data_IF_051380903114
#
_entry.id   IF_051380903114
#
_cell.length_a   1.000
_cell.length_b   1.000
_cell.length_c   1.000
_cell.angle_alpha   90.00
_cell.angle_beta   90.00
_cell.angle_gamma   90.00
#
_symmetry.space_group_name_H-M   'P 1'
#
loop_
_entity.id
_entity.type
_entity.pdbx_description
1 polymer ?
#
# COMPACT_ATOMS: atom_id res chain seq x y z
N UNK A 1 -3.38 -6.99 0.30
CA UNK A 1 -2.66 -6.28 -0.18
C UNK A 1 -3.31 -5.78 -1.80
N UNK A 2 -3.76 -6.43 -2.41
CA UNK A 2 -4.38 -6.22 -3.96
C UNK A 2 -5.68 -4.99 -4.22
N UNK A 3 -6.76 -5.66 -3.17
CA UNK A 3 -7.84 -4.80 -2.21
C UNK A 3 -7.44 -3.70 -1.83
N UNK A 4 -6.18 -3.33 -1.10
CA UNK A 4 -5.66 -1.75 -0.57
C UNK A 4 -5.72 -1.24 -2.05
N UNK A 5 -4.24 -1.62 -2.92
CA UNK A 5 -4.03 -0.94 -4.23
C UNK A 5 -5.53 -0.46 -4.76
N UNK A 6 -6.26 -1.72 -5.11
CA UNK A 6 -7.53 -1.41 -5.68
C UNK A 6 -8.46 0.11 -5.01
N UNK A 7 -8.51 0.24 -4.20
CA UNK A 7 -8.59 1.50 -3.40
C UNK A 7 -7.72 2.93 -3.01
N UNK A 8 -6.28 2.77 -3.05
CA UNK A 8 -5.74 3.95 -3.35
C UNK A 8 -5.60 4.56 -4.64
N UNK A 9 -6.15 3.25 -5.71
CA UNK A 9 -5.73 3.62 -7.06
C UNK A 9 -6.56 4.34 -8.11
N UNK A 10 -7.99 4.21 -7.58
CA UNK A 10 -9.05 4.73 -7.52
C UNK A 10 -9.62 5.45 -6.87
N UNK A 11 -10.81 5.81 -7.17
CA UNK A 11 -11.90 6.44 -6.22
C UNK A 11 -12.47 5.54 -5.53
N UNK A 12 -12.43 5.38 -4.05
CA UNK A 12 -12.79 4.61 -3.30
C UNK A 12 -14.30 5.61 -2.53
N UNK A 13 -14.17 6.42 -1.53
CA UNK A 13 -15.27 7.41 -1.18
C UNK A 13 -15.34 8.55 -1.95
N UNK A 14 -14.59 8.96 -2.60
CA UNK A 14 -14.48 10.34 -3.24
C UNK A 14 -14.47 10.15 -4.70
N UNK A 15 -15.16 11.19 -5.46
CA UNK A 15 -14.75 11.49 -6.89
C UNK A 15 -13.42 12.22 -7.11
N UNK A 16 -12.29 11.60 -7.93
CA UNK A 16 -10.98 11.91 -8.21
C UNK A 16 -10.84 12.29 -9.84
N UNK A 17 -11.65 12.85 -10.35
CA UNK A 17 -11.35 13.38 -11.69
C UNK A 17 -10.07 13.79 -11.75
N UNK A 18 -9.36 13.79 -13.18
CA UNK A 18 -8.30 13.93 -13.59
C UNK A 18 -7.86 15.41 -13.29
N UNK A 19 -6.78 16.35 -12.71
CA UNK A 19 -6.32 17.28 -12.13
C UNK A 19 -6.81 18.13 -13.53
N UNK A 20 -7.08 19.48 -13.48
CA UNK A 20 -7.17 19.99 -15.05
C UNK A 20 -6.28 20.83 -15.42
N UNK A 21 -4.97 20.97 -14.86
CA UNK A 21 -3.59 21.01 -15.77
C UNK A 21 -3.27 19.72 -16.39
N UNK A 22 -3.16 18.03 -15.80
CA UNK A 22 -2.86 17.27 -16.41
C UNK A 22 -3.83 17.02 -17.38
N UNK A 23 -5.21 17.17 -17.41
CA UNK A 23 -6.18 17.02 -18.50
C UNK A 23 -6.15 18.24 -19.58
N UNK A 24 -5.92 19.68 -19.33
CA UNK A 24 -5.15 20.69 -20.17
C UNK A 24 -3.94 20.20 -21.10
N UNK A 25 -3.30 19.57 -20.55
CA UNK A 25 -1.97 18.89 -20.98
C UNK A 25 -1.92 17.56 -21.98
N UNK A 26 -3.13 16.78 -21.50
CA UNK A 26 -3.46 15.74 -22.09
C UNK A 26 -4.29 16.04 -23.55
N UNK A 27 -5.23 16.81 -23.10
CA UNK A 27 -5.64 17.45 -24.99
C UNK A 27 -4.99 18.43 -25.50
N UNK A 28 -3.76 19.37 -25.33
CA UNK A 28 -3.28 19.66 -26.18
C UNK A 28 -2.59 18.92 -26.89
N UNK A 29 -2.22 17.46 -26.41
CA UNK A 29 -1.71 16.68 -27.31
C UNK A 29 -2.93 15.82 -28.15
N UNK A 30 -3.76 15.56 -27.79
CA UNK A 30 -4.97 15.08 -27.95
C UNK A 30 -6.05 15.29 -28.01
N UNK A 31 -6.49 16.19 -28.88
CA UNK A 31 -7.42 17.14 -28.61
C UNK A 31 -8.87 16.32 -29.28
N UNK A 32 -8.89 15.20 -30.13
CA UNK A 32 -10.25 14.27 -29.57
C UNK A 32 -10.57 13.23 -29.32
N UNK A 33 -9.46 13.25 -27.95
CA UNK A 33 -9.49 12.14 -26.84
C UNK A 33 -10.15 12.69 -25.91
N UNK A 34 -11.53 13.54 -25.68
CA UNK A 34 -12.14 14.06 -24.47
C UNK A 34 -12.36 12.91 -23.51
N UNK A 35 -12.96 11.20 -23.96
CA UNK A 35 -12.99 10.22 -23.54
C UNK A 35 -12.39 9.99 -22.51
N UNK A 36 -10.41 9.94 -22.40
CA UNK A 36 -9.73 9.67 -21.58
C UNK A 36 -9.61 10.63 -20.87
N UNK A 37 -9.86 11.89 -21.03
CA UNK A 37 -9.11 13.08 -20.48
C UNK A 37 -10.42 12.99 -19.23
N UNK A 38 -11.73 12.38 -19.59
CA UNK A 38 -13.31 12.53 -18.38
C UNK A 38 -13.25 11.49 -17.75
N UNK A 39 -12.50 10.18 -18.02
CA UNK A 39 -12.68 9.33 -17.17
C UNK A 39 -11.33 8.81 -16.32
N UNK A 40 -10.23 9.30 -16.51
CA UNK A 40 -8.83 8.82 -15.61
C UNK A 40 -9.29 9.66 -14.57
N UNK A 41 -8.60 9.31 -13.39
CA UNK A 41 -8.93 9.41 -11.89
C UNK A 41 -8.00 9.73 -11.53
N UNK A 42 -7.45 10.46 -10.25
CA UNK A 42 -6.13 10.61 -9.33
C UNK A 42 -6.21 9.31 -8.32
N UNK A 43 -5.05 8.65 -8.66
CA UNK A 43 -4.59 7.80 -7.29
C UNK A 43 -3.56 8.39 -6.50
N UNK A 44 -3.61 7.36 -5.36
CA UNK A 44 -2.35 7.31 -4.61
C UNK A 44 -1.57 6.48 -5.31
N UNK A 45 -0.38 6.32 -5.75
CA UNK A 45 0.23 5.18 -6.17
C UNK A 45 0.59 4.74 -5.15
N UNK A 46 0.30 2.98 -5.25
CA UNK A 46 0.65 1.70 -4.36
C UNK A 46 0.68 0.54 -5.23
N UNK A 47 1.79 -0.44 -4.49
CA UNK A 47 1.96 -1.44 -5.29
C UNK A 47 1.72 -2.92 -4.50
N UNK A 48 0.78 -4.02 -4.67
CA UNK A 48 1.03 -5.09 -3.80
C UNK A 48 1.71 -6.09 -4.57
N UNK A 49 2.78 -6.02 -3.71
CA UNK A 49 4.19 -7.29 -3.67
C UNK A 49 3.75 -8.74 -3.74
N UNK A 50 2.20 -8.58 -3.55
CA UNK A 50 1.72 -10.41 -3.80
C UNK A 50 1.57 -10.76 -5.36
N UNK A 51 1.93 -9.41 -6.38
CA UNK A 51 0.82 -9.92 -7.37
C UNK A 51 1.95 -9.96 -8.15
N UNK A 52 2.98 -10.15 -8.36
CA UNK A 52 4.02 -10.42 -9.17
C UNK A 52 4.66 -11.25 -9.74
N UNK A 53 3.37 -12.75 -10.44
CA UNK A 53 3.62 -13.85 -9.99
C UNK A 53 5.14 -14.62 -10.93
N UNK A 54 5.21 -13.56 -11.66
CA UNK A 54 6.31 -14.36 -13.03
C UNK A 54 7.43 -13.52 -11.56
N UNK A 55 8.01 -12.45 -10.79
CA UNK A 55 9.13 -12.28 -10.18
C UNK A 55 9.17 -13.42 -9.18
N UNK A 56 8.31 -13.89 -8.76
CA UNK A 56 7.49 -14.38 -7.28
C UNK A 56 8.76 -16.15 -7.64
N UNK A 57 8.23 -16.45 -8.63
CA UNK A 57 8.21 -17.55 -9.67
C UNK A 57 10.01 -17.76 -9.49
N UNK A 58 10.22 -17.15 -10.45
CA UNK A 58 11.69 -16.51 -10.82
C UNK A 58 12.64 -16.94 -9.79
N UNK A 59 12.63 -16.37 -8.67
CA UNK A 59 13.16 -15.60 -7.62
C UNK A 59 13.05 -17.15 -6.92
N UNK A 60 11.95 -17.63 -6.45
CA UNK A 60 12.10 -18.90 -5.71
C UNK A 60 12.82 -20.25 -6.17
N UNK A 61 13.20 -19.98 -7.39
CA UNK A 61 13.71 -21.10 -7.77
C UNK A 61 15.17 -20.85 -7.83
N UNK A 62 15.70 -19.23 -8.08
CA UNK A 62 16.82 -18.96 -7.86
C UNK A 62 17.80 -18.23 -6.60
N UNK A 63 16.77 -18.30 -5.10
CA UNK A 63 17.56 -16.97 -4.42
C UNK A 63 16.29 -18.15 -3.02
N UNK A 64 16.63 -17.44 -2.04
CA UNK A 64 15.74 -17.60 -0.65
C UNK A 64 14.32 -16.54 -0.97
N UNK A 65 13.25 -18.14 -0.95
CA UNK A 65 11.91 -17.53 -1.10
C UNK A 65 11.24 -16.61 -0.02
N UNK A 66 11.97 -16.52 1.07
CA UNK A 66 11.17 -15.67 2.48
C UNK A 66 12.48 -13.84 1.81
N UNK A 67 12.65 -13.63 0.47
CA UNK A 67 13.40 -12.56 0.33
C UNK A 67 12.61 -12.24 -0.60
N UNK A 68 11.48 -12.78 -1.61
CA UNK A 68 11.20 -12.38 -2.42
C UNK A 68 10.08 -11.00 -2.02
N UNK A 69 9.72 -10.70 -1.61
CA UNK A 69 9.35 -9.18 -1.04
C UNK A 69 10.21 -8.67 -0.84
N UNK A 70 11.06 -8.36 0.37
CA UNK A 70 12.62 -7.57 0.66
C UNK A 70 13.51 -7.34 -0.89
N UNK A 71 13.67 -8.09 -2.15
CA UNK A 71 13.55 -7.95 -2.80
C UNK A 71 12.92 -6.80 -3.91
N UNK A 72 11.38 -6.95 -4.01
CA UNK A 72 10.77 -6.21 -4.66
C UNK A 72 10.75 -4.38 -3.82
N UNK A 73 11.44 -4.18 -2.58
CA UNK A 73 10.89 -3.32 -2.15
C UNK A 73 12.80 -2.77 -2.11
N UNK A 74 13.34 -3.55 -2.47
CA UNK A 74 15.22 -3.26 -2.52
C UNK A 74 15.22 -2.55 -3.73
N UNK A 75 14.29 -3.28 -4.88
CA UNK A 75 14.12 -2.48 -6.69
C UNK A 75 13.50 -1.50 -6.71
N UNK A 76 12.16 -1.18 -5.90
CA UNK A 76 10.85 -0.26 -6.21
C UNK A 76 11.17 1.01 -5.35
N UNK A 77 11.64 0.48 -4.01
CA UNK A 77 11.51 1.14 -3.08
C UNK A 77 12.43 2.61 -2.68
N UNK A 78 12.15 3.79 -2.40
CA UNK A 78 12.46 4.91 -2.46
C UNK A 78 12.41 5.60 -0.94
N UNK A 79 14.06 6.49 -0.50
CA UNK A 79 13.47 7.17 0.66
C UNK A 79 12.60 8.09 0.28
N UNK A 80 11.48 8.11 2.09
CA UNK A 80 10.04 8.64 2.01
C UNK A 80 9.19 7.75 1.67
N UNK A 81 9.43 6.73 0.84
CA UNK A 81 7.85 6.13 0.44
C UNK A 81 7.47 5.60 1.63
N UNK A 82 6.65 4.71 1.96
CA UNK A 82 5.58 4.02 2.73
C UNK A 82 5.95 2.55 2.30
N UNK A 83 6.25 1.40 3.66
CA UNK A 83 6.40 0.05 3.17
C UNK A 83 4.96 -0.24 4.25
N UNK A 84 4.10 -1.06 4.11
CA UNK A 84 3.17 -1.69 4.68
C UNK A 84 2.93 -3.11 4.89
N UNK A 85 3.62 -3.84 5.84
CA UNK A 85 3.48 -5.19 5.97
C UNK A 85 2.30 -5.64 7.41
N UNK A 86 1.50 -6.89 6.21
CA UNK A 86 0.74 -7.62 6.70
C UNK A 86 0.55 -8.64 7.12
N UNK A 87 0.79 -9.14 8.42
CA UNK A 87 0.66 -10.37 8.91
C UNK A 87 0.08 -10.63 10.27
N UNK A 88 -1.10 -11.66 9.90
CA UNK A 88 -1.99 -12.34 11.32
C UNK A 88 -0.70 -12.37 12.55
N UNK A 89 0.39 -13.16 12.45
CA UNK A 89 0.84 -13.53 13.45
C UNK A 89 2.06 -12.48 13.64
N UNK A 90 2.51 -11.28 12.79
CA UNK A 90 3.74 -10.69 12.95
C UNK A 90 4.68 -11.23 12.50
N UNK A 91 4.95 -12.74 12.17
CA UNK A 91 6.18 -13.48 12.63
C UNK A 91 6.65 -14.15 11.05
N UNK A 92 5.82 -13.27 9.91
CA UNK A 92 5.85 -13.93 8.87
C UNK A 92 7.11 -13.59 8.07
N UNK A 93 8.60 -14.56 7.74
CA UNK A 93 9.76 -14.29 7.43
C UNK A 93 9.99 -13.24 6.59
N UNK A 94 9.43 -13.85 5.14
CA UNK A 94 9.24 -12.70 4.23
C UNK A 94 8.22 -11.34 4.36
N UNK A 95 7.46 -11.06 5.30
CA UNK A 95 6.71 -9.82 5.49
C UNK A 95 8.09 -8.66 6.21
N UNK A 96 8.63 -10.00 7.29
CA UNK A 96 9.31 -9.39 8.18
C UNK A 96 11.03 -8.65 7.79
N UNK A 97 11.35 -9.50 6.60
CA UNK A 97 12.65 -9.17 6.00
C UNK A 97 12.45 -7.95 5.09
N UNK A 98 11.03 -7.87 4.32
CA UNK A 98 10.67 -6.84 3.50
C UNK A 98 10.86 -5.22 3.96
N UNK A 99 10.27 -5.41 5.88
CA UNK A 99 9.93 -4.51 6.62
C UNK A 99 11.59 -3.77 7.04
N UNK A 100 12.65 -4.66 7.51
CA UNK A 100 13.56 -4.73 7.88
C UNK A 100 14.61 -3.99 6.56
N UNK A 101 13.84 -4.16 5.44
CA UNK A 101 14.90 -3.88 3.88
C UNK A 101 14.21 -1.75 3.97
N UNK A 102 12.68 -2.19 3.67
CA UNK A 102 12.40 -1.08 3.64
C UNK A 102 13.09 -0.09 4.98
N UNK A 103 12.95 -0.12 6.22
CA UNK A 103 13.27 0.64 7.21
C UNK A 103 14.95 0.77 6.51
N UNK A 104 15.80 -0.25 6.44
CA UNK A 104 17.04 -0.01 5.76
C UNK A 104 17.59 1.23 5.11
N UNK A 105 16.29 1.22 3.89
CA UNK A 105 16.11 2.00 2.53
C UNK A 105 15.43 3.49 2.98
N UNK A 106 14.82 3.99 4.50
CA UNK A 106 14.70 4.73 4.55
C UNK A 106 13.68 5.65 4.23
N UNK A 107 12.27 4.29 4.23
CA UNK A 107 10.87 3.93 3.84
C UNK A 107 10.81 4.05 5.32
N UNK A 108 9.46 5.05 5.33
CA UNK A 108 8.53 4.41 6.58
C UNK A 108 7.82 2.92 6.61
N UNK A 109 7.66 2.78 7.78
CA UNK A 109 6.74 0.95 8.01
C UNK A 109 5.74 0.88 8.96
N UNK A 110 4.89 0.63 8.36
CA UNK A 110 3.73 -0.14 9.26
C UNK A 110 3.78 -1.18 9.19
N UNK A 111 3.37 -1.84 10.20
CA UNK A 111 2.66 -3.21 10.60
C UNK A 111 1.35 -2.98 11.05
N UNK A 112 0.68 -4.40 10.32
CA UNK A 112 -0.58 -4.45 10.82
C UNK A 112 -0.92 -6.23 11.08
N UNK A 113 -1.16 -5.79 12.03
CA UNK A 113 -0.94 -7.72 13.08
C UNK A 113 -2.14 -7.99 14.48
N UNK A 114 -2.05 -9.21 14.67
CA UNK A 114 -2.77 -9.28 15.46
C UNK A 114 -2.16 -8.89 17.13
N UNK A 115 -2.80 -9.46 18.12
CA UNK A 115 -2.41 -8.26 19.59
C UNK A 115 -1.34 -8.75 20.05
N UNK A 116 -0.80 -9.81 19.35
CA UNK A 116 0.56 -10.58 20.29
C UNK A 116 1.82 -9.38 19.84
N UNK A 117 2.67 -8.64 21.32
CA UNK A 117 4.25 -8.57 20.04
C UNK A 117 4.59 -9.50 19.38
N UNK A 118 5.42 -8.84 18.30
CA UNK A 118 5.85 -9.92 16.95
C UNK A 118 7.18 -9.27 16.41
N UNK A 119 7.69 -9.93 15.54
CA UNK A 119 9.30 -9.45 14.82
C UNK A 119 8.92 -8.30 13.83
N UNK A 120 7.77 -8.38 13.39
CA UNK A 120 7.27 -7.16 12.98
C UNK A 120 6.65 -5.89 13.77
N UNK A 121 6.17 -5.84 14.81
CA UNK A 121 6.14 -4.98 16.03
C UNK A 121 7.27 -4.17 16.34
N UNK A 122 8.37 -4.93 15.83
CA UNK A 122 9.65 -4.47 16.63
C UNK A 122 10.56 -4.01 15.41
N UNK A 123 9.87 -4.08 14.42
CA UNK A 123 10.75 -3.19 13.11
C UNK A 123 10.42 -2.15 12.76
N UNK A 124 8.87 -1.98 12.40
CA UNK A 124 8.08 -1.36 12.25
C UNK A 124 8.18 -0.03 12.63
N UNK A 125 8.16 1.15 11.86
CA UNK A 125 7.84 2.92 13.05
C UNK A 125 6.81 2.80 13.68
N UNK A 126 5.26 2.16 13.12
CA UNK A 126 4.47 1.77 13.60
C UNK A 126 3.54 0.66 13.23
N UNK A 127 2.92 -0.31 14.25
CA UNK A 127 2.62 -1.04 14.27
C UNK A 127 0.72 -1.04 14.89
N UNK A 128 -0.47 -1.45 13.34
CA UNK A 128 -1.44 -1.05 13.91
C UNK A 128 -1.99 -2.98 14.85
N UNK A 129 -2.09 -3.09 15.72
CA UNK A 129 -2.57 -4.56 16.45
C UNK A 129 -3.99 -4.51 16.91
N UNK A 130 -4.82 -5.49 15.99
CA UNK A 130 -6.28 -5.68 16.35
C UNK A 130 -6.45 -6.60 17.80
N UNK A 131 -7.33 -6.22 18.49
CA UNK A 131 -7.24 -7.34 19.34
C UNK A 131 -7.83 -8.46 19.73
N UNK A 132 -7.08 -9.24 18.74
CA UNK A 132 -7.79 -10.85 18.53
C UNK A 132 -5.98 -11.52 17.94
N UNK A 133 -6.44 -13.17 18.42
CA UNK A 133 -5.26 -13.59 18.29
C UNK A 133 -5.31 -14.86 17.62
N UNK A 134 -6.73 -15.29 17.04
CA UNK A 134 -6.96 -16.32 15.87
C UNK A 134 -6.66 -15.60 14.91
N UNK A 135 -6.21 -16.52 13.60
CA UNK A 135 -5.92 -16.27 12.71
C UNK A 135 -7.21 -15.26 11.44
N UNK A 136 -8.38 -16.30 11.69
CA UNK A 136 -9.38 -15.52 10.72
C UNK A 136 -9.92 -14.46 11.12
N UNK A 137 -9.96 -14.36 12.57
CA UNK A 137 -10.54 -13.19 13.07
C UNK A 137 -9.83 -11.82 12.77
N UNK A 138 -8.62 -11.88 13.27
CA UNK A 138 -7.32 -11.11 12.97
C UNK A 138 -7.62 -10.18 11.52
N UNK A 139 -7.71 -11.49 10.47
CA UNK A 139 -8.22 -11.40 9.12
C UNK A 139 -9.38 -10.11 9.08
N UNK A 140 -10.58 -10.80 9.60
CA UNK A 140 -11.94 -10.09 9.63
C UNK A 140 -11.65 -8.38 10.16
N UNK A 141 -10.47 -8.39 11.67
CA UNK A 141 -10.67 -6.78 12.08
C UNK A 141 -9.58 -6.02 10.44
N UNK A 142 -8.69 -6.84 10.68
CA UNK A 142 -7.91 -6.27 9.39
C UNK A 142 -8.42 -5.51 8.35
N UNK A 143 -9.58 -5.81 7.91
CA UNK A 143 -10.44 -5.37 6.81
C UNK A 143 -11.22 -3.87 7.20
N UNK A 144 -11.65 -3.53 8.19
CA UNK A 144 -12.20 -1.92 8.63
C UNK A 144 -11.19 -1.33 8.85
N UNK A 145 -9.96 -1.46 9.54
CA UNK A 145 -8.74 -1.17 9.54
C UNK A 145 -7.75 -0.41 8.77
N UNK A 146 -7.88 -1.22 7.60
CA UNK A 146 -7.09 -0.84 6.31
C UNK A 146 -7.78 0.40 5.04
N UNK A 147 -9.79 -0.47 5.38
CA UNK A 147 -10.91 0.82 4.70
C UNK A 147 -10.64 1.76 5.30
N UNK A 148 -10.62 1.89 6.54
CA UNK A 148 -10.49 3.37 6.98
C UNK A 148 -9.37 4.41 7.08
N UNK A 149 -7.90 3.62 6.92
CA UNK A 149 -6.76 3.72 6.22
C UNK A 149 -6.80 4.62 5.03
N UNK A 150 -7.57 4.14 3.65
CA UNK A 150 -7.84 4.41 2.49
C UNK A 150 -8.28 5.65 2.55
N UNK A 151 -9.82 5.34 3.28
CA UNK A 151 -10.49 6.63 3.24
C UNK A 151 -10.28 7.41 3.67
N UNK A 152 -8.84 7.89 4.82
CA UNK A 152 -8.41 9.09 5.37
C UNK A 152 -7.44 9.69 4.77
N UNK A 153 -6.70 8.33 3.76
CA UNK A 153 -6.06 9.15 2.62
C UNK A 153 -6.51 9.39 1.50
N UNK A 154 -7.62 9.14 1.19
CA UNK A 154 -7.82 9.65 0.60
C UNK A 154 -8.90 11.23 0.55
N UNK A 155 -9.87 11.39 2.03
CA UNK A 155 -9.71 12.69 2.32
C UNK A 155 -8.56 13.77 2.12
N UNK A 156 -7.37 13.18 2.56
CA UNK A 156 -6.25 14.34 2.70
C UNK A 156 -5.47 14.52 1.61
N UNK A 157 -5.66 13.60 0.81
CA UNK A 157 -5.13 14.02 -1.30
C UNK A 157 -6.24 14.60 -1.54
N UNK A 158 -7.47 14.28 -1.62
CA UNK A 158 -8.43 14.52 -2.30
C UNK A 158 -9.68 15.43 -2.05
N UNK A 159 -10.08 15.49 -0.81
CA UNK A 159 -11.11 15.76 0.22
C UNK A 159 -10.63 17.58 -0.45
N UNK A 160 -11.53 18.27 0.01
CA UNK A 160 -12.02 19.81 -0.31
C UNK A 160 -11.32 20.52 0.79
N UNK A 161 -11.38 20.21 2.34
CA UNK A 161 -10.90 20.46 3.55
C UNK A 161 -9.29 20.08 4.03
N UNK A 162 -8.75 20.87 2.87
CA UNK A 162 -7.22 20.51 3.35
C UNK A 162 -6.47 21.45 4.39
N UNK A 163 -6.79 20.40 5.54
CA UNK A 163 -6.97 20.39 7.41
C UNK A 163 -7.34 20.45 8.29
N UNK A 164 -7.86 19.03 7.81
CA UNK A 164 -8.66 18.59 9.42
C UNK A 164 -8.60 17.21 9.11
N UNK A 165 -7.57 16.87 9.60
CA UNK A 165 -6.74 15.26 10.13
C UNK A 165 -7.01 15.60 11.55
N UNK A 166 -7.71 15.11 12.85
CA UNK A 166 -7.94 15.17 14.35
C UNK A 166 -6.65 13.82 13.98
#
# INVERSE_FOLDING_TARGET
CEHIVGELMKGFLLKRPMAEADKKAFLALYPDDGFVAEHLQGGIPAIALVSHTALSTAWSNDAPPELCYAEQVYGYGRPGDLFMGISTSGNAKNVVYAAKTAHARGLYTIGLTGARESMLSAVCDVTIRVPETETYRIQELHLPVYHWLCAALEEEAFGENQGMLI
#
